data_IF_510523798935
#
_entry.id   IF_510523798935
#
_cell.length_a   1.000
_cell.length_b   1.000
_cell.length_c   1.000
_cell.angle_alpha   90.00
_cell.angle_beta   90.00
_cell.angle_gamma   90.00
#
_symmetry.space_group_name_H-M   'P 1'
#
loop_
_entity.id
_entity.type
_entity.pdbx_description
1 polymer ?
#
# COMPACT_ATOMS: atom_id res chain seq x y z
N UNK A 1 8.59 17.32 0.18
CA UNK A 1 7.30 16.84 0.27
C UNK A 1 6.78 18.00 -0.63
N UNK A 2 5.61 16.64 -1.29
CA UNK A 2 4.40 17.17 -2.24
C UNK A 2 3.18 16.55 -1.33
N UNK A 3 2.15 17.39 -0.68
CA UNK A 3 0.78 16.59 -0.18
C UNK A 3 -0.25 16.82 -1.28
N UNK A 4 -0.73 15.90 -1.84
CA UNK A 4 -2.26 15.48 -2.32
C UNK A 4 -3.27 14.91 -1.64
N UNK A 5 -4.40 15.75 -1.27
CA UNK A 5 -5.65 15.39 -0.41
C UNK A 5 -6.47 14.50 -0.84
N UNK A 6 -6.64 13.62 -1.17
CA UNK A 6 -7.97 12.77 -1.69
C UNK A 6 -8.89 12.76 -0.71
N UNK A 7 -10.55 13.80 -1.23
CA UNK A 7 -11.60 13.70 -0.67
C UNK A 7 -12.74 13.17 -1.15
N UNK A 8 -13.47 11.84 -0.60
CA UNK A 8 -14.71 10.93 -0.72
C UNK A 8 -15.77 11.74 -0.01
N UNK A 9 -17.09 11.18 0.01
CA UNK A 9 -17.73 11.61 0.51
C UNK A 9 -17.90 11.46 2.17
N UNK A 10 -17.20 10.78 2.38
CA UNK A 10 -17.43 9.79 3.71
C UNK A 10 -15.40 9.44 4.13
N UNK A 11 -14.87 10.20 3.84
CA UNK A 11 -13.24 10.06 4.23
C UNK A 11 -12.18 11.36 3.57
N UNK A 12 -11.40 10.74 3.90
CA UNK A 12 -10.25 12.21 3.59
C UNK A 12 -8.86 11.30 4.01
N UNK A 13 -8.28 11.21 2.82
CA UNK A 13 -6.40 10.47 2.72
C UNK A 13 -5.47 11.65 2.37
N UNK A 14 -5.02 11.34 3.18
CA UNK A 14 -3.44 12.39 2.32
C UNK A 14 -2.46 11.51 1.93
N UNK A 15 -2.10 11.53 0.71
CA UNK A 15 -0.60 11.02 0.19
C UNK A 15 0.44 11.94 0.02
N UNK A 16 1.14 11.39 1.09
CA UNK A 16 2.77 12.38 0.87
C UNK A 16 4.21 11.66 -0.23
N UNK A 17 4.27 12.57 -0.68
CA UNK A 17 5.01 12.05 -1.83
C UNK A 17 6.61 13.10 -1.91
N UNK A 18 7.69 12.12 -1.43
CA UNK A 18 9.05 12.46 -1.54
C UNK A 18 9.44 13.17 -0.08
N UNK A 19 8.71 12.06 0.55
CA UNK A 19 9.29 12.25 1.73
C UNK A 19 9.98 10.77 1.93
N UNK A 20 10.95 10.62 3.26
CA UNK A 20 11.77 9.33 3.69
C UNK A 20 10.19 8.64 4.27
N UNK A 21 10.15 7.56 3.91
CA UNK A 21 9.11 6.54 4.33
C UNK A 21 9.06 6.70 6.06
N UNK A 22 10.64 6.77 7.11
CA UNK A 22 10.67 6.44 8.02
C UNK A 22 9.53 8.08 8.63
N UNK A 23 8.93 9.12 7.99
CA UNK A 23 8.44 10.04 8.60
C UNK A 23 7.06 9.61 9.25
N UNK A 24 6.71 7.90 8.85
CA UNK A 24 5.18 6.93 8.98
C UNK A 24 5.75 6.97 10.64
N UNK A 25 6.78 7.17 11.65
CA UNK A 25 7.28 7.28 13.37
C UNK A 25 6.37 8.64 13.75
N UNK A 26 6.58 9.30 13.30
CA UNK A 26 5.26 10.94 13.41
C UNK A 26 3.55 10.68 13.06
N UNK A 27 3.45 9.84 12.20
CA UNK A 27 2.30 9.78 11.78
C UNK A 27 1.01 9.00 12.42
N UNK A 28 1.67 7.73 13.22
CA UNK A 28 1.16 6.87 14.10
C UNK A 28 0.81 7.64 15.84
N UNK A 29 -0.45 6.65 15.91
CA UNK A 29 -0.72 7.13 17.48
C UNK A 29 0.27 5.80 18.27
N UNK A 30 0.87 6.39 19.15
CA UNK A 30 1.73 5.60 20.33
C UNK A 30 1.51 4.08 20.93
N UNK A 31 0.18 3.58 20.32
CA UNK A 31 -0.39 2.16 20.86
C UNK A 31 -1.12 1.59 19.73
N UNK A 32 -1.58 0.61 19.89
CA UNK A 32 -2.85 -0.17 18.53
C UNK A 32 -3.08 -0.30 17.29
N UNK A 33 -1.02 -0.16 17.19
CA UNK A 33 -1.03 -0.17 15.47
C UNK A 33 -0.21 -1.79 15.09
N UNK A 34 -0.52 -2.27 14.27
CA UNK A 34 -0.55 -3.53 12.99
C UNK A 34 0.20 -3.53 12.16
N UNK A 35 1.32 -3.86 11.88
CA UNK A 35 2.34 -3.62 10.48
C UNK A 35 2.02 -4.60 9.47
N UNK A 36 1.38 -4.96 8.28
CA UNK A 36 1.41 -5.54 7.65
C UNK A 36 2.28 -5.70 6.53
N UNK A 37 3.14 -6.56 6.24
CA UNK A 37 4.41 -6.42 5.48
C UNK A 37 4.12 -7.80 4.88
N UNK A 38 5.04 -7.66 3.34
CA UNK A 38 5.53 -8.88 3.18
C UNK A 38 7.30 -9.21 3.32
N UNK A 39 7.61 -10.57 3.44
CA UNK A 39 8.74 -11.10 3.71
C UNK A 39 9.81 -10.52 2.72
N UNK A 40 10.16 -10.19 1.36
CA UNK A 40 10.73 -9.15 0.83
C UNK A 40 11.04 -7.53 1.62
N UNK A 41 10.01 -7.07 1.84
CA UNK A 41 9.90 -6.04 2.30
C UNK A 41 10.51 -5.63 4.15
N UNK A 42 10.20 -6.88 4.62
CA UNK A 42 10.61 -7.12 5.92
C UNK A 42 12.33 -7.42 6.44
N UNK A 43 13.10 -8.18 5.33
CA UNK A 43 13.72 -8.08 5.07
C UNK A 43 14.85 -7.17 4.76
N UNK A 44 14.81 -6.47 3.88
CA UNK A 44 15.10 -4.73 3.64
C UNK A 44 14.93 -3.36 4.43
N UNK A 45 13.51 -3.20 4.79
CA UNK A 45 13.78 -2.10 5.90
C UNK A 45 12.83 -2.80 7.24
N UNK A 46 12.84 -3.89 7.78
CA UNK A 46 12.37 -4.12 8.70
C UNK A 46 12.63 -3.81 10.25
N UNK A 47 14.62 -3.67 10.09
CA UNK A 47 15.21 -3.18 10.91
C UNK A 47 14.53 -1.75 11.50
N UNK A 48 14.07 -0.76 10.70
CA UNK A 48 13.35 0.42 10.77
C UNK A 48 11.71 0.46 10.97
N UNK A 49 11.93 -0.63 11.21
CA UNK A 49 9.96 -0.33 11.14
C UNK A 49 9.58 -0.11 12.44
N UNK A 50 8.40 0.60 12.79
CA UNK A 50 8.05 0.95 14.59
C UNK A 50 8.03 0.22 14.88
N UNK A 51 8.20 0.08 16.24
CA UNK A 51 8.20 -0.87 17.54
C UNK A 51 6.57 -1.43 17.51
N UNK A 52 5.88 -1.80 16.84
CA UNK A 52 4.64 -2.48 16.84
C UNK A 52 4.80 -3.89 16.40
N UNK A 53 3.87 -4.83 16.93
CA UNK A 53 3.72 -5.79 15.97
C UNK A 53 3.79 -6.42 14.62
N UNK A 54 4.22 -7.01 14.09
CA UNK A 54 4.57 -7.13 12.37
C UNK A 54 4.11 -8.69 12.22
N UNK A 55 3.18 -8.78 11.01
CA UNK A 55 2.48 -9.53 10.41
C UNK A 55 2.89 -9.54 9.22
N UNK A 56 3.44 -10.61 8.70
CA UNK A 56 4.01 -11.09 7.43
C UNK A 56 3.08 -11.88 6.31
N UNK A 57 3.64 -12.01 5.28
CA UNK A 57 2.80 -12.64 4.32
C UNK A 57 3.70 -13.22 3.03
N UNK A 58 3.74 -13.76 2.39
CA UNK A 58 4.43 -14.20 1.43
C UNK A 58 4.28 -13.08 -0.09
N UNK A 59 5.14 -13.20 -0.18
CA UNK A 59 5.37 -12.34 -1.62
C UNK A 59 4.42 -12.82 -2.65
N UNK A 60 4.04 -11.26 -3.35
CA UNK A 60 3.16 -11.53 -4.95
C UNK A 60 2.00 -12.39 -4.87
N UNK A 61 1.19 -12.60 -5.72
CA UNK A 61 -0.36 -12.40 -5.56
C UNK A 61 -0.95 -13.51 -5.24
N UNK A 62 -0.14 -14.70 -5.25
CA UNK A 62 -1.20 -15.62 -4.15
C UNK A 62 -1.38 -15.91 -2.87
N UNK A 63 -0.73 -14.51 -2.42
CA UNK A 63 -1.50 -14.31 -1.16
C UNK A 63 -2.51 -13.85 -1.11
N UNK A 64 -2.93 -13.13 -2.16
CA UNK A 64 -4.18 -12.18 -2.28
C UNK A 64 -5.72 -13.42 -2.10
N UNK A 65 -5.90 -13.79 -0.76
CA UNK A 65 -6.66 -14.92 -0.93
C UNK A 65 -7.66 -14.98 0.52
N UNK A 66 -9.03 -14.95 0.76
CA UNK A 66 -9.44 -14.77 1.89
C UNK A 66 -8.85 -15.72 3.09
N UNK A 67 -8.21 -17.10 3.07
CA UNK A 67 -7.76 -17.51 3.97
C UNK A 67 -6.37 -17.06 4.33
N UNK A 68 -5.84 -16.34 3.67
CA UNK A 68 -4.52 -15.36 4.46
C UNK A 68 -5.16 -14.37 4.96
N UNK A 69 -6.33 -13.50 4.67
CA UNK A 69 -7.02 -12.30 5.68
C UNK A 69 -7.41 -13.30 7.04
N UNK A 70 -8.27 -14.66 6.62
CA UNK A 70 -8.27 -14.86 8.21
C UNK A 70 -7.29 -15.75 9.36
N UNK A 71 -5.82 -16.02 8.79
CA UNK A 71 -5.21 -16.26 9.32
C UNK A 71 -4.78 -14.57 9.70
N UNK A 72 -4.58 -13.68 9.22
CA UNK A 72 -4.08 -12.41 9.88
C UNK A 72 -5.03 -11.62 10.94
N UNK A 73 -6.42 -12.38 10.69
CA UNK A 73 -7.75 -11.58 11.50
C UNK A 73 -7.08 -12.25 12.95
N UNK A 74 -7.10 -13.70 12.87
CA UNK A 74 -6.27 -14.11 14.36
C UNK A 74 -5.61 -13.91 14.77
N UNK A 75 -4.43 -13.43 14.25
CA UNK A 75 -2.90 -12.91 14.80
C UNK A 75 -3.33 -11.31 14.91
N UNK A 76 -4.15 -10.61 14.97
CA UNK A 76 -4.55 -9.58 15.11
C UNK A 76 -5.35 -9.44 16.64
N UNK A 77 -6.04 -10.63 16.60
CA UNK A 77 -6.99 -10.81 18.15
C UNK A 77 -5.91 -11.43 18.84
N UNK A 78 -5.22 -11.96 18.52
CA UNK A 78 -4.22 -13.21 18.94
C UNK A 78 -3.04 -11.04 20.26
N UNK A 79 -2.66 -10.42 18.86
CA UNK A 79 -1.94 -9.71 19.38
C UNK A 79 -2.81 -8.57 20.18
N UNK A 80 -4.07 -8.92 20.71
CA UNK A 80 -4.57 -7.82 21.06
C UNK A 80 -5.39 -6.68 20.54
N UNK A 81 -4.88 -6.47 18.94
CA UNK A 81 -5.65 -5.31 18.59
C UNK A 81 -6.96 -4.84 18.77
N UNK A 82 -7.37 -3.93 19.09
CA UNK A 82 -8.92 -3.84 18.88
C UNK A 82 -9.57 -3.03 17.94
N UNK A 83 -10.82 -2.40 17.98
CA UNK A 83 -11.68 -1.90 17.35
C UNK A 83 -10.45 -0.03 17.24
N UNK A 84 -10.47 0.22 18.07
CA UNK A 84 -9.56 1.46 17.87
C UNK A 84 -8.19 1.52 16.86
N UNK A 85 -7.89 0.10 16.59
CA UNK A 85 -6.72 -0.53 16.03
C UNK A 85 -6.16 0.33 14.76
N UNK A 86 -5.49 0.30 13.81
CA UNK A 86 -4.35 0.98 12.91
C UNK A 86 -4.01 -0.39 12.31
N UNK A 87 -3.97 -0.85 11.25
CA UNK A 87 -3.20 -1.21 10.28
C UNK A 87 -2.18 -0.75 9.53
N UNK A 88 -1.16 -0.76 9.51
CA UNK A 88 -0.18 -0.15 9.08
C UNK A 88 0.36 -1.48 7.86
N UNK A 89 -0.24 -1.01 6.81
CA UNK A 89 0.80 -1.85 5.42
C UNK A 89 1.66 -1.10 4.87
N UNK A 90 2.87 -1.59 4.72
CA UNK A 90 4.04 -1.15 4.33
C UNK A 90 4.62 -2.26 3.03
N UNK A 91 4.76 -2.47 2.07
CA UNK A 91 5.16 -2.96 1.01
C UNK A 91 4.38 -2.20 -0.60
N UNK A 92 4.29 -3.21 -1.28
CA UNK A 92 3.41 -3.42 -2.52
C UNK A 92 2.15 -3.24 -2.18
N UNK A 93 0.97 -3.23 -3.49
CA UNK A 93 0.20 -3.42 -3.84
C UNK A 93 -0.54 -4.58 -3.40
N UNK A 94 0.21 -6.03 -3.36
CA UNK A 94 -0.75 -6.82 -3.08
C UNK A 94 -0.81 -6.53 -1.15
N UNK A 95 -0.16 -5.86 -0.63
CA UNK A 95 0.14 -5.43 0.78
C UNK A 95 -1.17 -4.55 1.37
N UNK A 96 -1.39 -3.57 0.61
CA UNK A 96 -2.06 -2.39 0.48
C UNK A 96 -3.14 -3.21 0.56
N UNK A 97 -3.76 -3.74 -0.93
CA UNK A 97 -4.88 -4.40 -0.49
C UNK A 97 -5.31 -5.37 0.33
N UNK A 98 -4.52 -6.48 0.73
CA UNK A 98 -4.48 -7.33 2.17
C UNK A 98 -5.14 -6.04 3.56
N UNK A 99 -4.16 -5.37 3.62
CA UNK A 99 -4.02 -4.71 4.82
C UNK A 99 -5.63 -3.59 4.78
N UNK A 100 -6.06 -2.62 3.52
CA UNK A 100 -7.32 -2.10 3.44
C UNK A 100 -8.51 -3.19 3.56
N UNK A 101 -8.33 -4.57 2.55
CA UNK A 101 -9.36 -5.27 3.33
C UNK A 101 -9.42 -6.06 4.61
N UNK A 102 -8.23 -6.43 5.08
CA UNK A 102 -8.79 -6.26 6.72
C UNK A 102 -8.71 -5.74 7.22
N UNK A 103 -8.51 -4.74 7.42
CA UNK A 103 -8.93 -3.94 8.11
C UNK A 103 -10.32 -3.09 8.05
N UNK A 104 -11.22 -3.49 6.66
CA UNK A 104 -12.33 -3.14 6.36
C UNK A 104 -13.18 -4.07 6.86
N UNK A 105 -12.73 -5.60 7.26
CA UNK A 105 -13.53 -6.71 7.64
C UNK A 105 -13.20 -6.82 9.51
N UNK A 106 -12.12 -6.46 9.89
CA UNK A 106 -11.69 -6.72 11.04
C UNK A 106 -12.63 -5.65 12.14
N UNK A 107 -12.96 -6.59 13.22
CA UNK A 107 -14.14 -5.35 14.18
C UNK A 107 -15.35 -4.85 13.24
N UNK A 108 -15.58 -5.01 11.95
CA UNK A 108 -16.12 -4.08 11.13
C UNK A 108 -15.37 -3.28 11.19
N UNK A 109 -14.60 -3.11 10.83
CA UNK A 109 -13.63 -1.34 10.52
C UNK A 109 -13.16 -0.98 11.85
N UNK A 110 -11.58 -1.20 11.06
CA UNK A 110 -10.91 -0.54 11.67
C UNK A 110 -10.03 0.89 10.40
N UNK A 111 -8.91 1.74 11.71
CA UNK A 111 -8.17 2.48 10.75
C UNK A 111 -7.24 1.80 9.64
N UNK A 112 -6.95 2.25 9.12
CA UNK A 112 -5.70 1.42 7.96
C UNK A 112 -4.47 2.99 7.08
N UNK A 113 -3.68 2.53 6.96
CA UNK A 113 -2.50 3.60 6.49
C UNK A 113 -1.71 2.83 5.41
N UNK A 114 -0.66 3.80 4.37
CA UNK A 114 0.16 3.21 3.75
C UNK A 114 1.32 3.57 3.48
N UNK A 115 2.41 2.34 3.60
CA UNK A 115 3.91 3.10 3.26
C UNK A 115 3.94 2.57 1.96
N UNK A 116 3.76 2.82 0.77
CA UNK A 116 3.75 1.96 -0.41
C UNK A 116 4.98 2.36 -1.14
N UNK A 117 5.68 1.01 -1.22
CA UNK A 117 7.34 0.68 -1.51
C UNK A 117 7.31 0.03 -2.85
N UNK A 118 6.49 -0.15 -3.77
CA UNK A 118 6.54 0.04 -5.46
C UNK A 118 5.63 0.99 -6.12
N UNK A 119 6.34 1.06 -7.38
CA UNK A 119 5.58 2.08 -8.33
C UNK A 119 4.50 1.90 -8.55
N UNK A 120 4.11 0.61 -8.48
CA UNK A 120 2.39 0.29 -9.04
C UNK A 120 1.65 0.81 -7.61
N UNK A 121 2.04 0.64 -6.48
CA UNK A 121 1.52 0.93 -5.38
C UNK A 121 1.40 2.39 -5.01
N UNK A 122 2.24 3.04 -5.40
CA UNK A 122 2.49 4.21 -5.40
C UNK A 122 1.31 5.35 -6.34
N UNK A 123 1.63 4.88 -7.26
CA UNK A 123 0.47 4.96 -8.54
C UNK A 123 -1.00 4.66 -9.08
N UNK A 124 -1.39 3.65 -8.25
CA UNK A 124 -2.33 3.32 -8.33
C UNK A 124 -2.97 2.74 -6.61
N UNK A 125 -2.27 1.12 -6.59
CA UNK A 125 -3.29 0.46 -5.40
C UNK A 125 -3.24 1.04 -4.08
N UNK A 126 -2.54 2.10 -3.93
CA UNK A 126 -2.90 2.78 -2.66
C UNK A 126 -3.56 3.99 -2.73
N UNK A 127 -4.28 4.19 -3.70
CA UNK A 127 -5.12 5.69 -3.62
C UNK A 127 -6.02 5.82 -4.18
N UNK A 128 -7.29 4.94 -4.68
CA UNK A 128 -8.46 4.44 -4.87
C UNK A 128 -9.49 4.13 -3.96
N UNK A 129 -8.71 3.63 -2.97
CA UNK A 129 -9.52 2.76 -1.41
C UNK A 129 -10.32 2.15 -2.04
N UNK A 130 -9.87 1.39 -3.42
CA UNK A 130 -9.94 -0.63 -3.58
C UNK A 130 -8.97 -1.35 -3.11
N UNK A 131 -9.85 -2.16 -2.30
CA UNK A 131 -9.12 -3.18 -1.41
C UNK A 131 -10.01 -4.97 -1.94
N UNK A 132 -8.79 -5.37 -2.10
CA UNK A 132 -9.60 -7.07 -2.38
C UNK A 132 -8.85 -7.74 -2.82
N UNK A 133 -9.20 -9.17 -2.41
CA UNK A 133 -8.52 -10.06 -2.66
C UNK A 133 -9.24 -11.41 -3.55
N UNK A 134 -8.51 -12.33 -4.23
CA UNK A 134 -8.73 -13.41 -5.42
C UNK A 134 -9.78 -14.32 -4.77
N UNK A 135 -11.04 -14.82 -5.90
CA UNK A 135 -11.71 -15.93 -5.85
C UNK A 135 -11.57 -16.79 -6.49
N UNK A 136 -11.40 -17.80 -6.74
CA UNK A 136 -11.13 -19.24 -7.53
C UNK A 136 -10.18 -18.59 -8.77
N UNK A 137 -9.43 -18.02 -8.68
CA UNK A 137 -8.95 -17.54 -10.27
C UNK A 137 -9.66 -16.16 -10.86
N UNK A 138 -10.51 -15.46 -10.48
CA UNK A 138 -11.28 -14.34 -10.47
C UNK A 138 -10.32 -13.20 -9.43
N UNK A 139 -9.50 -12.28 -9.93
CA UNK A 139 -8.93 -11.18 -9.20
C UNK A 139 -9.44 -10.44 -8.86
N UNK A 140 -9.74 -9.47 -7.46
CA UNK A 140 -10.74 -8.42 -6.99
C UNK A 140 -11.81 -8.38 -6.84
N UNK A 141 -12.52 -10.00 -6.60
CA UNK A 141 -13.90 -10.07 -6.99
C UNK A 141 -14.43 -10.30 -5.60
N UNK A 142 -13.45 -10.28 -4.45
CA UNK A 142 -13.68 -9.83 -3.05
C UNK A 142 -13.22 -9.18 -2.66
N UNK A 143 -13.91 -8.04 -1.85
CA UNK A 143 -13.15 -5.90 -1.70
C UNK A 143 -14.01 -5.37 -1.07
N UNK A 144 -13.69 -4.42 -0.78
CA UNK A 144 -14.44 -3.31 -0.03
C UNK A 144 -13.69 -2.00 -0.77
N UNK A 145 -14.36 -0.54 -0.85
CA UNK A 145 -14.29 0.64 -0.51
C UNK A 145 -13.51 0.96 0.48
N UNK A 146 -12.62 1.31 1.10
CA UNK A 146 -11.69 2.04 2.52
C UNK A 146 -10.46 2.59 1.75
N UNK A 147 -10.59 4.02 2.35
CA UNK A 147 -9.38 5.03 1.96
C UNK A 147 -8.49 4.89 2.86
N UNK A 148 -7.37 4.72 3.10
CA UNK A 148 -5.95 5.17 4.27
C UNK A 148 -6.47 6.70 4.82
N UNK A 149 -5.79 6.60 6.16
CA UNK A 149 -5.43 7.51 6.21
C UNK A 149 -4.46 8.15 5.91
N UNK A 150 -3.75 7.98 5.56
CA UNK A 150 -2.38 8.65 4.67
C UNK A 150 -1.68 7.24 4.03
N UNK A 151 -1.26 8.16 2.96
CA UNK A 151 -0.13 7.16 2.25
C UNK A 151 0.73 7.34 1.74
N UNK A 152 2.20 7.36 2.10
CA UNK A 152 3.37 7.43 2.02
C UNK A 152 4.17 7.09 0.74
N UNK A 153 4.78 7.88 0.00
CA UNK A 153 5.23 7.56 -1.33
C UNK A 153 6.70 7.80 -1.60
N UNK A 154 7.99 7.24 -0.68
CA UNK A 154 9.26 7.72 -1.08
C UNK A 154 9.88 6.74 -2.57
N UNK A 155 9.87 7.62 -3.15
CA UNK A 155 10.96 7.31 -4.26
C UNK A 155 11.95 6.52 -4.13
N UNK A 156 12.60 6.87 -2.85
CA UNK A 156 13.71 5.83 -2.46
C UNK A 156 13.59 4.51 -2.70
N UNK A 157 12.80 4.27 -1.71
CA UNK A 157 12.22 2.75 -2.04
C UNK A 157 12.42 1.81 -3.15
N UNK A 158 11.77 2.47 -4.37
CA UNK A 158 12.30 2.33 -5.52
C UNK A 158 13.70 1.72 -5.77
N UNK A 159 14.64 2.38 -5.18
CA UNK A 159 15.76 1.79 -5.60
C UNK A 159 16.55 0.46 -5.63
N UNK A 160 15.64 -0.52 -4.32
CA UNK A 160 15.77 -1.54 -4.37
C UNK A 160 14.60 -2.41 -4.60
N UNK A 161 13.55 -2.19 -5.60
CA UNK A 161 12.50 -2.97 -6.42
C UNK A 161 12.70 -3.46 -7.23
N UNK A 162 12.36 -4.69 -7.52
CA UNK A 162 12.72 -5.77 -8.88
C UNK A 162 12.54 -4.97 -10.16
N UNK A 163 13.74 -5.13 -11.01
CA UNK A 163 13.25 -3.97 -12.30
C UNK A 163 11.88 -4.70 -13.28
N UNK A 164 11.71 -5.81 -12.91
CA UNK A 164 9.97 -6.13 -13.56
C UNK A 164 9.09 -5.41 -12.95
N UNK A 165 9.10 -5.38 -11.67
CA UNK A 165 8.06 -4.86 -10.95
C UNK A 165 7.57 -3.72 -11.23
N UNK A 166 8.95 -2.45 -11.15
CA UNK A 166 9.05 -1.23 -11.60
C UNK A 166 8.31 -0.84 -12.95
N UNK A 167 8.97 -1.68 -14.08
CA UNK A 167 7.95 -1.65 -15.29
C UNK A 167 6.40 -1.82 -15.28
N UNK A 168 6.42 -2.82 -14.20
CA UNK A 168 5.25 -2.88 -14.08
C UNK A 168 4.08 -1.72 -13.78
N UNK A 169 4.13 -1.12 -12.48
CA UNK A 169 4.21 0.72 -12.16
C UNK A 169 4.56 1.40 -13.18
N UNK A 170 5.45 1.40 -13.96
CA UNK A 170 5.79 2.57 -15.10
C UNK A 170 4.55 1.98 -16.10
N UNK A 171 4.32 1.08 -16.77
CA UNK A 171 2.90 0.66 -17.65
C UNK A 171 1.62 1.34 -16.96
N UNK A 172 1.46 0.78 -15.87
CA UNK A 172 0.19 1.59 -15.04
C UNK A 172 0.03 3.64 -14.78
N UNK A 173 1.39 3.75 -15.38
CA UNK A 173 1.77 5.62 -15.27
C UNK A 173 1.34 5.58 -16.93
N UNK A 174 2.11 5.21 -17.26
CA UNK A 174 2.01 5.51 -19.14
C UNK A 174 0.62 5.37 -19.24
N UNK A 175 -0.19 3.82 -19.10
CA UNK A 175 -1.80 4.28 -19.61
C UNK A 175 -2.26 5.20 -19.05
N UNK A 176 -2.17 5.72 -17.43
CA UNK A 176 -2.74 6.38 -17.18
C UNK A 176 -2.80 7.90 -18.17
N UNK A 177 -1.54 8.10 -18.43
CA UNK A 177 -1.51 9.45 -18.93
C UNK A 177 -1.97 9.15 -20.29
N UNK A 178 -2.16 8.20 -20.88
CA UNK A 178 -2.43 7.99 -22.47
C UNK A 178 -3.97 8.43 -22.09
N UNK A 179 -4.80 8.13 -21.44
CA UNK A 179 -6.77 8.31 -21.27
C UNK A 179 -6.75 9.88 -20.82
N UNK A 180 -5.61 10.34 -19.88
CA UNK A 180 -6.04 11.25 -19.20
C UNK A 180 -5.62 12.45 -19.15
N UNK A 181 -4.15 12.47 -19.55
CA UNK A 181 -3.30 13.71 -19.70
C UNK A 181 -2.11 13.48 -21.09
N UNK A 182 -2.48 14.09 -21.50
CA UNK A 182 -1.47 14.27 -23.07
C UNK A 182 -0.26 14.93 -22.55
N UNK A 183 -0.25 16.00 -21.77
CA UNK A 183 0.86 16.84 -20.82
C UNK A 183 1.72 15.30 -20.26
N UNK A 184 1.05 14.69 -19.45
CA UNK A 184 2.26 13.88 -18.79
C UNK A 184 2.28 12.62 -19.71
N UNK A 185 1.71 12.35 -20.50
CA UNK A 185 2.27 11.50 -21.59
C UNK A 185 3.85 12.04 -22.14
N UNK A 186 3.60 13.32 -22.79
CA UNK A 186 4.40 14.01 -23.76
C UNK A 186 5.71 14.41 -22.57
N UNK A 187 5.64 14.07 -21.09
CA UNK A 187 6.93 14.67 -19.90
C UNK A 187 7.42 13.03 -20.22
N UNK A 188 6.30 11.84 -20.32
CA UNK A 188 7.15 10.72 -20.07
C UNK A 188 8.00 10.07 -21.32
N UNK A 189 7.46 11.01 -22.28
CA UNK A 189 8.03 10.50 -23.88
C UNK A 189 9.85 10.89 -23.57
N UNK A 190 9.40 13.01 -23.43
CA UNK A 190 10.64 13.50 -23.75
C UNK A 190 11.87 13.20 -22.19
N UNK A 191 11.58 12.23 -21.54
CA UNK A 191 11.96 12.13 -20.60
C UNK A 191 12.61 10.63 -19.79
N UNK A 192 11.92 9.65 -20.70
CA UNK A 192 11.91 8.01 -20.55
C UNK A 192 13.03 7.62 -20.25
N UNK A 193 14.46 8.19 -21.10
CA UNK A 193 15.80 7.44 -20.56
C UNK A 193 16.13 7.69 -19.01
N UNK A 194 15.47 8.56 -18.56
CA UNK A 194 16.15 8.88 -16.39
C UNK A 194 14.92 8.03 -16.11
N UNK A 195 13.76 7.99 -16.81
CA UNK A 195 12.48 7.16 -15.75
C UNK A 195 13.01 5.82 -15.52
N UNK A 196 13.48 5.42 -17.08
CA UNK A 196 13.64 3.76 -17.22
C UNK A 196 14.33 3.64 -16.44
N UNK A 197 15.64 4.03 -16.23
CA UNK A 197 16.71 3.94 -15.28
C UNK A 197 16.66 3.65 -13.71
N UNK A 198 15.72 4.66 -13.25
CA UNK A 198 14.69 4.74 -12.10
C UNK A 198 15.57 6.36 -11.17
#
# INVERSE_FOLDING_TARGET
MEKIVIKTSDSVSDILVGEGWEMVHELLPESGVAILTDENIYRIYGDKFPGFPVFQVRPGESSKKLRVVESLAGELLEAGIDRDGLILGIGGGVVCDLAGFLASIYMRGIRCAYVSASLLSQVDASTGGKNGVNLEGAKNVLGCFKQPEFVICDPLMLETLPEEEYYSGLAELIKTALIGDSKLFEFIENNHAGISRR
#
